data_IF_947496184516
#
_entry.id   IF_947496184516
#
_cell.length_a   1.000
_cell.length_b   1.000
_cell.length_c   1.000
_cell.angle_alpha   90.00
_cell.angle_beta   90.00
_cell.angle_gamma   90.00
#
_symmetry.space_group_name_H-M   'P 1'
#
loop_
_entity.id
_entity.type
_entity.pdbx_description
1 polymer ?
#
# COMPACT_ATOMS: atom_id res chain seq x y z
N UNK A 1 0.25 -21.93 -15.41
CA UNK A 1 -0.02 -22.65 -15.26
C UNK A 1 -0.84 -23.59 -13.60
N UNK A 2 -0.39 -23.01 -12.91
CA UNK A 2 -0.74 -23.30 -11.67
C UNK A 2 -2.49 -22.69 -11.46
N UNK A 3 -2.35 -21.10 -12.14
CA UNK A 3 -3.99 -20.58 -11.33
C UNK A 3 -5.02 -20.61 -12.40
N UNK A 4 -4.61 -22.01 -13.14
CA UNK A 4 -4.89 -22.15 -14.01
C UNK A 4 -5.65 -23.51 -13.37
N UNK A 5 -5.30 -23.99 -12.73
CA UNK A 5 -5.34 -25.63 -12.41
C UNK A 5 -6.76 -25.67 -10.96
N UNK A 6 -6.49 -24.31 -10.19
CA UNK A 6 -6.97 -23.70 -9.57
C UNK A 6 -8.57 -23.37 -10.12
N UNK A 7 -8.86 -22.40 -10.74
CA UNK A 7 -9.54 -22.74 -11.80
C UNK A 7 -10.68 -23.57 -11.76
N UNK A 8 -9.85 -24.54 -12.51
CA UNK A 8 -10.70 -25.63 -13.20
C UNK A 8 -11.29 -26.44 -11.88
N UNK A 9 -10.33 -26.55 -10.36
CA UNK A 9 -11.00 -27.25 -9.50
C UNK A 9 -12.07 -26.60 -9.03
N UNK A 10 -12.02 -24.65 -8.63
CA UNK A 10 -13.07 -24.39 -8.45
C UNK A 10 -14.43 -24.71 -9.12
N UNK A 11 -14.12 -24.01 -10.41
CA UNK A 11 -15.66 -24.93 -11.75
C UNK A 11 -16.23 -25.99 -10.95
N UNK A 12 -14.94 -26.71 -10.92
CA UNK A 12 -15.86 -28.27 -10.78
C UNK A 12 -16.30 -28.37 -9.41
N UNK A 13 -16.05 -27.53 -8.69
CA UNK A 13 -16.73 -27.45 -6.89
C UNK A 13 -18.20 -26.67 -7.13
N UNK A 14 -17.94 -26.14 -7.73
CA UNK A 14 -19.42 -25.01 -8.19
C UNK A 14 -20.31 -26.13 -8.76
N UNK A 15 -19.61 -26.62 -10.30
CA UNK A 15 -20.86 -27.39 -10.96
C UNK A 15 -21.32 -28.80 -9.90
N UNK A 16 -20.78 -29.12 -8.71
CA UNK A 16 -21.51 -30.16 -7.80
C UNK A 16 -22.07 -29.52 -7.11
N UNK A 17 -21.83 -28.31 -6.71
CA UNK A 17 -22.73 -27.51 -5.59
C UNK A 17 -24.30 -27.47 -6.25
N UNK A 18 -23.83 -26.64 -7.57
CA UNK A 18 -25.10 -26.26 -8.38
C UNK A 18 -25.80 -27.92 -9.02
N UNK A 19 -25.13 -29.09 -8.94
CA UNK A 19 -25.79 -30.31 -9.23
C UNK A 19 -26.91 -30.44 -8.25
N UNK A 20 -26.69 -29.68 -7.06
CA UNK A 20 -27.38 -30.70 -5.34
C UNK A 20 -28.03 -29.30 -4.79
N UNK A 21 -27.54 -28.28 -5.44
CA UNK A 21 -29.13 -27.03 -5.12
C UNK A 21 -28.88 -26.19 -6.34
N UNK A 22 -29.29 -26.10 -7.14
CA UNK A 22 -29.48 -24.94 -8.00
C UNK A 22 -29.38 -23.76 -7.16
N UNK A 23 -28.20 -22.98 -7.69
CA UNK A 23 -28.57 -21.35 -6.74
C UNK A 23 -27.70 -20.20 -7.69
N UNK A 24 -27.96 -19.10 -7.60
CA UNK A 24 -28.20 -18.25 -8.77
C UNK A 24 -26.17 -18.08 -8.76
N UNK A 25 -25.78 -17.56 -7.20
CA UNK A 25 -24.43 -17.21 -6.81
C UNK A 25 -23.55 -18.65 -7.61
N UNK A 26 -23.97 -19.81 -7.72
CA UNK A 26 -23.12 -20.88 -8.12
C UNK A 26 -23.34 -20.78 -9.54
N UNK A 27 -23.92 -20.09 -10.37
CA UNK A 27 -23.84 -19.96 -11.68
C UNK A 27 -23.11 -18.93 -12.39
N UNK A 28 -22.89 -18.05 -10.84
CA UNK A 28 -22.02 -16.82 -11.33
C UNK A 28 -20.72 -17.07 -11.07
N UNK A 29 -20.22 -17.84 -10.37
CA UNK A 29 -18.87 -18.86 -10.10
C UNK A 29 -18.53 -19.66 -11.28
N UNK A 30 -19.60 -19.87 -12.01
CA UNK A 30 -19.49 -20.75 -13.54
C UNK A 30 -19.46 -20.13 -14.76
N UNK A 31 -19.56 -18.51 -14.48
CA UNK A 31 -19.27 -17.71 -15.51
C UNK A 31 -20.70 -16.91 -15.91
N UNK A 32 -21.85 -17.48 -15.58
CA UNK A 32 -23.31 -17.01 -15.77
C UNK A 32 -23.13 -15.50 -15.16
N UNK A 33 -23.39 -14.31 -15.76
CA UNK A 33 -23.47 -12.99 -15.58
C UNK A 33 -24.69 -12.54 -14.66
N UNK A 34 -24.72 -12.28 -13.48
CA UNK A 34 -26.06 -12.10 -12.76
C UNK A 34 -26.34 -10.69 -13.12
N UNK A 35 -27.30 -10.30 -13.67
CA UNK A 35 -28.07 -8.77 -14.08
C UNK A 35 -28.16 -8.12 -12.57
N UNK A 36 -27.41 -7.45 -12.41
CA UNK A 36 -27.33 -6.54 -10.92
C UNK A 36 -27.89 -4.59 -11.65
N UNK A 37 -28.41 -4.65 -12.04
CA UNK A 37 -29.11 -3.01 -12.67
C UNK A 37 -29.53 -2.00 -11.69
N UNK A 38 -28.84 -0.91 -11.91
CA UNK A 38 -28.57 -0.03 -11.06
C UNK A 38 -28.95 1.31 -11.62
N UNK A 39 -28.83 2.20 -10.44
CA UNK A 39 -28.80 4.09 -11.25
C UNK A 39 -27.91 4.10 -12.16
N UNK A 40 -26.33 3.60 -12.31
CA UNK A 40 -25.71 3.93 -13.17
C UNK A 40 -25.98 3.33 -14.50
N UNK A 41 -27.05 2.54 -14.66
CA UNK A 41 -27.54 1.98 -15.89
C UNK A 41 -28.00 3.17 -16.98
N UNK A 42 -28.58 3.45 -15.91
CA UNK A 42 -29.46 5.20 -16.53
C UNK A 42 -28.47 6.52 -16.46
N UNK A 43 -27.38 6.41 -16.53
CA UNK A 43 -26.19 7.44 -16.25
C UNK A 43 -26.45 8.41 -17.68
N UNK A 44 -26.74 9.45 -17.39
CA UNK A 44 -26.84 10.27 -19.08
C UNK A 44 -25.69 10.72 -19.02
N UNK A 45 -24.81 10.03 -19.85
CA UNK A 45 -23.67 10.67 -20.51
C UNK A 45 -23.62 11.95 -21.45
N UNK A 46 -22.63 12.68 -21.25
CA UNK A 46 -22.58 14.17 -22.53
C UNK A 46 -22.52 13.80 -23.75
N UNK A 47 -23.26 13.77 -25.07
CA UNK A 47 -23.42 13.82 -26.12
C UNK A 47 -22.37 14.33 -26.62
N UNK A 48 -21.46 13.91 -27.50
CA UNK A 48 -20.25 14.45 -28.34
C UNK A 48 -19.03 14.13 -27.07
N UNK A 49 -18.86 13.88 -26.06
CA UNK A 49 -17.67 13.55 -24.95
C UNK A 49 -16.97 12.69 -25.48
N UNK A 50 -15.56 12.61 -25.88
CA UNK A 50 -14.44 11.41 -25.87
C UNK A 50 -14.82 10.32 -25.05
N UNK A 51 -15.00 9.05 -25.76
CA UNK A 51 -15.52 7.55 -25.42
C UNK A 51 -15.03 7.02 -23.65
N UNK A 52 -13.75 7.52 -23.89
CA UNK A 52 -12.58 7.45 -22.62
C UNK A 52 -13.13 8.38 -21.38
N UNK A 53 -13.95 9.75 -21.63
CA UNK A 53 -14.63 10.19 -20.62
C UNK A 53 -15.59 9.57 -19.77
N UNK A 54 -16.46 9.27 -21.04
CA UNK A 54 -17.54 8.45 -20.42
C UNK A 54 -17.80 7.39 -20.28
N UNK A 55 -16.79 6.59 -20.30
CA UNK A 55 -15.80 5.06 -19.59
C UNK A 55 -15.69 5.60 -17.73
N UNK A 56 -14.71 6.71 -18.02
CA UNK A 56 -14.44 7.25 -16.71
C UNK A 56 -15.83 7.56 -15.85
N UNK A 57 -16.61 8.07 -16.50
CA UNK A 57 -18.01 8.81 -15.77
C UNK A 57 -18.47 7.28 -15.35
N UNK A 58 -18.97 6.57 -16.07
CA UNK A 58 -19.57 5.33 -15.95
C UNK A 58 -18.61 4.77 -14.65
N UNK A 59 -17.46 4.39 -14.65
CA UNK A 59 -16.58 3.56 -13.72
C UNK A 59 -17.02 4.06 -12.38
N UNK A 60 -16.89 5.69 -12.70
CA UNK A 60 -17.06 6.39 -11.40
C UNK A 60 -18.29 5.91 -10.43
N UNK A 61 -19.13 6.26 -11.43
CA UNK A 61 -20.65 5.66 -10.98
C UNK A 61 -20.84 4.29 -10.44
N UNK A 62 -19.97 3.18 -10.82
CA UNK A 62 -19.93 2.33 -10.18
C UNK A 62 -18.92 1.75 -9.15
N UNK A 63 -17.83 2.61 -8.52
CA UNK A 63 -17.09 2.48 -7.58
C UNK A 63 -17.32 3.41 -6.94
N UNK A 64 -19.02 4.48 -6.66
CA UNK A 64 -19.19 4.77 -5.85
C UNK A 64 -20.66 4.02 -5.33
N UNK A 65 -20.61 3.40 -6.07
CA UNK A 65 -22.20 2.57 -5.46
C UNK A 65 -21.27 1.14 -5.12
N UNK A 66 -20.38 0.77 -4.90
CA UNK A 66 -19.91 -0.28 -3.85
C UNK A 66 -19.16 0.32 -2.87
N UNK A 67 -18.56 1.74 -2.93
CA UNK A 67 -18.03 1.98 -1.96
C UNK A 67 -19.59 2.77 -0.83
N UNK A 68 -20.56 2.93 -1.56
CA UNK A 68 -21.42 2.93 -0.56
C UNK A 68 -21.99 1.93 0.06
N UNK A 69 -22.54 0.75 -0.74
CA UNK A 69 -22.47 -0.64 0.03
C UNK A 69 -21.83 -0.71 0.89
N UNK A 70 -20.21 -1.08 0.75
CA UNK A 70 -19.30 -1.09 1.72
C UNK A 70 -19.61 -0.11 2.74
N UNK A 71 -19.34 1.36 2.94
CA UNK A 71 -19.52 2.22 4.20
C UNK A 71 -20.82 1.71 4.58
N UNK A 72 -22.00 1.78 4.01
CA UNK A 72 -23.02 2.00 4.45
C UNK A 72 -23.94 0.94 5.50
N UNK A 73 -23.47 -0.70 4.74
CA UNK A 73 -23.89 -1.45 4.75
C UNK A 73 -22.78 -2.52 5.34
N UNK A 74 -21.49 -2.74 5.35
CA UNK A 74 -20.73 -3.43 6.25
C UNK A 74 -19.93 -2.39 7.28
N UNK A 75 -19.61 -1.60 6.60
CA UNK A 75 -18.30 -0.91 7.92
C UNK A 75 -19.09 -1.09 9.49
N UNK A 76 -17.87 -1.55 9.90
CA UNK A 76 -18.40 -2.35 11.60
C UNK A 76 -18.11 -0.67 12.54
N UNK A 77 -18.33 -0.89 13.20
CA UNK A 77 -18.02 0.37 14.46
C UNK A 77 -16.76 0.81 14.68
N UNK A 78 -15.50 -0.40 14.92
CA UNK A 78 -14.21 0.49 14.90
C UNK A 78 -13.74 0.48 13.26
N UNK A 79 -14.45 0.32 12.27
CA UNK A 79 -14.25 1.18 11.05
C UNK A 79 -14.03 -0.28 9.68
N UNK A 80 -13.49 -1.62 10.33
CA UNK A 80 -13.31 -2.72 9.37
C UNK A 80 -14.72 -2.67 8.48
N UNK A 81 -14.33 -2.85 7.64
CA UNK A 81 -14.82 -4.36 6.59
C UNK A 81 -15.30 -4.81 5.86
N UNK A 82 -14.42 -5.91 7.36
CA UNK A 82 -14.74 -7.35 7.44
C UNK A 82 -13.82 -8.14 6.78
N UNK A 83 -12.51 -7.69 6.45
CA UNK A 83 -11.17 -8.69 6.00
C UNK A 83 -10.10 -8.63 6.77
N UNK A 84 -10.66 -7.64 8.22
CA UNK A 84 -9.73 -7.45 9.37
C UNK A 84 -9.17 -5.96 8.86
N UNK A 85 -8.63 -5.60 9.67
CA UNK A 85 -8.38 -3.75 9.72
C UNK A 85 -6.76 -4.03 9.29
N UNK A 86 -6.16 -5.38 8.26
CA UNK A 86 -4.93 -4.89 8.22
C UNK A 86 -4.91 -5.25 6.78
N UNK A 87 -5.89 -6.04 6.51
CA UNK A 87 -6.28 -6.16 4.88
C UNK A 87 -7.51 -5.10 4.58
N UNK A 88 -8.16 -5.02 5.24
CA UNK A 88 -9.01 -4.00 5.02
C UNK A 88 -8.71 -2.69 4.48
N UNK A 89 -7.51 -2.17 4.89
CA UNK A 89 -6.63 -0.45 4.63
C UNK A 89 -6.58 -0.62 3.04
N UNK A 90 -6.73 -1.97 2.58
CA UNK A 90 -6.26 -1.84 0.75
C UNK A 90 -7.09 -1.56 0.57
N UNK A 91 -8.34 -2.02 0.82
CA UNK A 91 -9.52 -0.95 -0.09
C UNK A 91 -9.38 0.04 -0.33
N UNK A 92 -8.91 0.76 1.00
CA UNK A 92 -9.21 2.42 0.50
C UNK A 92 -8.30 3.05 -0.24
N UNK A 93 -6.83 2.40 -1.24
CA UNK A 93 -6.51 2.36 -2.47
C UNK A 93 -7.45 3.02 -3.65
N UNK A 94 -8.67 1.80 -3.39
CA UNK A 94 -9.44 1.82 -5.02
C UNK A 94 -10.52 2.86 -4.42
N UNK A 95 -10.64 3.74 -3.25
CA UNK A 95 -11.93 4.51 -2.62
C UNK A 95 -11.46 6.23 -3.43
N UNK A 96 -9.50 5.76 -3.58
CA UNK A 96 -8.87 7.26 -3.75
C UNK A 96 -9.33 8.27 -4.55
N UNK A 97 -10.09 7.68 -5.98
CA UNK A 97 -10.24 8.98 -6.88
C UNK A 97 -12.17 9.01 -6.16
N UNK A 98 -12.52 8.80 -4.99
CA UNK A 98 -13.86 9.43 -4.53
C UNK A 98 -13.45 10.80 -3.73
N UNK A 99 -12.93 9.83 -3.09
CA UNK A 99 -12.38 11.20 -1.86
C UNK A 99 -11.94 12.07 -2.20
N UNK A 100 -11.06 12.20 -3.48
CA UNK A 100 -10.24 13.65 -4.12
C UNK A 100 -11.33 13.80 -4.85
N UNK A 101 -12.55 13.67 -5.07
CA UNK A 101 -13.18 14.49 -5.29
C UNK A 101 -14.70 14.79 -4.85
N UNK A 102 -13.81 14.82 -3.55
CA UNK A 102 -14.82 15.10 -2.50
C UNK A 102 -16.15 14.42 -1.66
N UNK A 103 -15.92 12.85 -2.12
CA UNK A 103 -17.55 11.98 -1.88
C UNK A 103 -17.34 12.26 -0.80
N UNK A 104 -18.49 12.80 0.22
CA UNK A 104 -18.43 12.72 1.77
C UNK A 104 -18.96 11.20 2.48
N UNK A 105 -19.23 10.35 1.31
CA UNK A 105 -19.58 8.68 1.69
C UNK A 105 -18.26 8.02 1.61
N UNK A 106 -17.38 8.21 0.57
CA UNK A 106 -16.08 7.82 1.19
C UNK A 106 -15.16 8.59 2.30
N UNK A 107 -15.13 9.62 2.05
CA UNK A 107 -14.31 10.48 3.21
C UNK A 107 -14.78 9.79 4.36
N UNK A 108 -15.97 9.88 4.71
CA UNK A 108 -16.83 9.23 6.27
C UNK A 108 -16.26 8.06 6.37
N UNK A 109 -16.58 6.79 5.10
CA UNK A 109 -15.46 5.66 5.52
C UNK A 109 -14.64 5.32 5.78
N UNK A 110 -13.31 6.58 5.05
CA UNK A 110 -11.78 6.43 5.51
C UNK A 110 -11.87 6.53 6.71
N UNK A 111 -12.26 8.04 7.06
CA UNK A 111 -11.98 8.82 8.30
C UNK A 111 -12.34 7.52 9.45
N UNK A 112 -13.79 7.18 9.24
CA UNK A 112 -13.66 6.28 10.21
C UNK A 112 -12.52 4.51 10.36
N UNK A 113 -12.12 3.80 9.38
CA UNK A 113 -10.87 3.41 9.40
C UNK A 113 -10.06 3.69 9.64
N UNK A 114 -9.57 4.99 9.29
CA UNK A 114 -8.10 6.17 9.82
C UNK A 114 -8.58 5.62 11.36
N UNK A 115 -9.52 6.40 11.93
CA UNK A 115 -9.54 6.22 13.52
C UNK A 115 -9.43 4.83 13.98
N UNK A 116 -10.20 3.96 13.31
CA UNK A 116 -10.05 2.43 13.78
C UNK A 116 -8.60 2.00 14.04
N UNK A 117 -7.56 2.36 13.14
CA UNK A 117 -6.80 1.60 12.96
C UNK A 117 -5.63 2.43 13.82
N UNK A 118 -5.74 3.68 14.42
CA UNK A 118 -4.99 4.90 15.15
C UNK A 118 -5.06 4.19 16.35
N UNK A 119 -7.03 3.61 16.84
CA UNK A 119 -6.76 3.31 18.00
C UNK A 119 -6.73 1.54 18.12
N UNK A 120 -6.19 0.96 17.18
CA UNK A 120 -6.01 -0.75 17.72
C UNK A 120 -4.96 -0.68 18.04
N UNK A 121 -5.11 -1.99 19.51
CA UNK A 121 -4.09 -2.62 20.28
C UNK A 121 -2.83 -3.11 19.79
N UNK A 122 -2.63 -3.01 18.17
CA UNK A 122 -1.98 -3.66 17.92
C UNK A 122 -1.04 -2.50 17.22
N UNK A 123 -1.38 -1.04 17.31
CA UNK A 123 -0.68 0.55 16.87
C UNK A 123 -0.13 0.51 18.11
N UNK A 124 0.89 1.13 17.63
CA UNK A 124 1.60 2.40 18.71
C UNK A 124 2.00 3.50 18.15
N UNK A 125 1.55 4.35 18.01
CA UNK A 125 1.35 5.74 17.70
C UNK A 125 1.69 5.70 15.88
N UNK A 126 0.79 5.04 15.29
CA UNK A 126 0.82 5.02 13.63
C UNK A 126 1.78 4.10 13.31
N UNK A 127 2.11 2.99 14.16
CA UNK A 127 3.09 2.00 13.62
C UNK A 127 2.90 0.84 14.18
N UNK A 128 3.10 -0.77 13.56
CA UNK A 128 2.58 -1.83 14.28
C UNK A 128 3.63 -2.00 15.40
N UNK A 129 3.28 -2.60 16.42
CA UNK A 129 4.05 -3.02 17.80
C UNK A 129 4.89 -3.84 16.93
N UNK A 130 4.63 -4.78 16.56
CA UNK A 130 5.15 -6.74 16.13
C UNK A 130 5.59 -6.03 14.90
N UNK A 131 7.02 -6.75 14.77
CA UNK A 131 8.12 -6.97 13.63
C UNK A 131 7.22 -7.69 12.58
N UNK A 132 7.08 -7.37 11.60
CA UNK A 132 6.69 -7.70 9.97
C UNK A 132 7.83 -7.13 9.26
N UNK A 133 7.33 -7.73 8.26
CA UNK A 133 8.19 -7.38 6.54
C UNK A 133 7.37 -5.80 6.43
N UNK A 134 8.03 -4.68 5.92
CA UNK A 134 8.18 -3.68 5.82
C UNK A 134 6.49 -3.53 5.32
N UNK A 135 6.05 -4.58 3.89
CA UNK A 135 4.52 -3.81 3.70
C UNK A 135 3.30 -3.94 4.41
N UNK A 136 3.40 -5.36 5.00
CA UNK A 136 2.51 -5.78 6.54
C UNK A 136 2.38 -4.87 7.03
N UNK A 137 3.87 -4.01 7.47
CA UNK A 137 4.00 -3.44 8.81
C UNK A 137 3.36 -1.88 9.07
N UNK A 138 3.75 -1.47 7.53
CA UNK A 138 3.42 -0.06 7.19
C UNK A 138 1.86 -0.16 6.37
N UNK A 139 1.42 -0.77 6.02
CA UNK A 139 0.04 -1.17 5.58
C UNK A 139 -1.13 -0.30 6.45
N UNK A 140 -1.51 -0.76 7.09
CA UNK A 140 -2.48 0.04 8.59
C UNK A 140 -2.17 1.52 8.69
N UNK A 141 -1.29 2.12 8.88
CA UNK A 141 -1.33 4.00 8.59
C UNK A 141 -0.98 4.22 7.46
N UNK A 142 -0.05 3.72 6.47
CA UNK A 142 0.23 4.43 5.85
C UNK A 142 -0.98 4.39 4.65
N UNK A 143 -1.71 3.79 4.38
CA UNK A 143 -3.10 3.02 3.44
C UNK A 143 -4.33 4.30 4.21
N UNK A 144 -3.99 4.79 5.10
CA UNK A 144 -5.35 5.56 6.39
C UNK A 144 -4.53 7.00 6.44
N UNK A 145 -3.77 7.19 7.24
CA UNK A 145 -3.29 8.37 8.24
C UNK A 145 -3.15 9.70 7.10
N UNK A 146 -2.28 9.32 6.22
CA UNK A 146 -1.70 10.26 5.00
C UNK A 146 -2.46 11.30 4.56
N UNK A 147 -3.69 10.28 3.51
CA UNK A 147 -4.42 11.02 3.33
C UNK A 147 -5.85 11.55 3.95
N UNK A 148 -5.88 11.74 4.92
CA UNK A 148 -6.48 12.50 6.57
C UNK A 148 -5.73 13.56 6.57
N UNK A 149 -4.74 13.92 6.26
CA UNK A 149 -3.96 15.45 6.23
C UNK A 149 -4.70 16.20 4.58
N UNK A 150 -4.80 15.70 3.85
CA UNK A 150 -5.78 16.23 2.72
C UNK A 150 -6.74 16.05 3.06
N UNK A 151 -7.73 15.53 3.70
CA UNK A 151 -9.02 15.49 3.63
C UNK A 151 -9.63 16.21 4.93
N UNK A 152 -8.80 16.60 5.72
CA UNK A 152 -9.20 17.27 6.73
C UNK A 152 -8.20 18.48 7.35
N UNK A 153 -8.71 19.42 8.22
CA UNK A 153 -7.93 20.47 8.48
C UNK A 153 -8.22 20.39 9.96
N UNK A 154 -8.47 19.10 10.97
CA UNK A 154 -8.66 18.81 12.11
C UNK A 154 -6.78 18.26 11.93
N UNK A 155 -6.47 19.13 13.04
CA UNK A 155 -4.66 19.05 13.43
C UNK A 155 -4.60 17.82 14.05
N UNK A 156 -5.13 17.03 14.42
CA UNK A 156 -4.64 15.55 15.14
C UNK A 156 -4.29 14.58 14.24
N UNK A 157 -5.11 14.57 12.52
CA UNK A 157 -4.25 14.10 11.47
C UNK A 157 -2.78 14.16 11.71
N UNK A 158 -2.58 15.33 11.42
CA UNK A 158 -1.12 16.11 11.26
C UNK A 158 0.18 15.60 12.54
N UNK A 159 -0.66 15.26 13.51
CA UNK A 159 -0.04 15.28 14.63
C UNK A 159 0.33 13.82 14.93
N UNK A 160 -0.62 13.16 14.05
CA UNK A 160 -0.92 11.70 14.35
C UNK A 160 0.29 11.14 13.21
N UNK A 161 1.25 11.96 12.19
CA UNK A 161 2.31 11.36 11.26
C UNK A 161 3.51 11.57 12.27
N UNK A 162 3.41 12.26 13.10
CA UNK A 162 5.13 12.87 13.91
C UNK A 162 5.98 11.89 13.90
N UNK A 163 5.01 10.48 14.99
CA UNK A 163 5.96 9.77 15.40
C UNK A 163 6.88 9.01 14.51
N UNK A 164 5.98 8.86 13.28
CA UNK A 164 6.84 8.37 11.47
C UNK A 164 8.53 8.65 11.70
N UNK A 165 8.76 10.03 12.00
CA UNK A 165 10.19 10.41 11.58
C UNK A 165 10.71 10.29 12.71
N UNK A 166 10.46 9.87 13.76
CA UNK A 166 10.81 9.16 15.13
C UNK A 166 11.26 7.65 14.93
N UNK A 167 10.31 6.94 14.70
CA UNK A 167 10.45 6.07 13.76
C UNK A 167 11.89 5.35 12.96
N UNK A 168 11.94 6.32 11.99
CA UNK A 168 12.44 6.61 10.88
C UNK A 168 14.26 6.88 11.45
N UNK A 169 14.32 7.38 12.20
CA UNK A 169 15.20 8.16 12.40
C UNK A 169 16.28 7.19 13.37
N UNK A 170 15.33 6.89 14.50
CA UNK A 170 15.80 6.02 15.37
C UNK A 170 15.51 4.51 15.67
N UNK A 171 14.95 3.76 15.17
CA UNK A 171 14.31 2.65 15.04
C UNK A 171 14.88 2.06 13.61
N UNK A 172 14.07 2.49 12.87
CA UNK A 172 14.10 1.95 11.49
C UNK A 172 15.74 1.92 10.57
N UNK A 173 16.23 3.49 10.27
CA UNK A 173 17.23 3.47 9.37
C UNK A 173 18.02 3.66 10.49
N UNK A 174 19.44 3.85 9.40
CA UNK A 174 20.73 4.27 10.94
C UNK A 174 21.94 4.86 9.26
N UNK A 175 23.15 4.88 9.80
CA UNK A 175 24.49 5.62 9.17
C UNK A 175 25.18 4.07 8.20
N UNK A 176 25.14 4.19 7.39
CA UNK A 176 25.96 2.72 6.87
C UNK A 176 27.48 3.03 6.96
N UNK A 177 28.32 2.10 7.05
CA UNK A 177 29.53 2.29 7.20
C UNK A 177 30.72 3.38 6.23
N UNK A 178 29.78 3.75 5.16
CA UNK A 178 29.81 4.71 4.36
C UNK A 178 29.29 6.26 4.83
N UNK A 179 28.99 6.34 6.09
CA UNK A 179 28.09 7.31 6.24
C UNK A 179 26.39 7.46 5.89
N UNK A 180 26.11 7.22 4.58
CA UNK A 180 24.71 7.08 4.00
C UNK A 180 23.76 6.73 5.05
N UNK A 181 22.65 7.42 4.59
CA UNK A 181 21.45 6.51 5.43
C UNK A 181 20.58 5.61 4.48
N UNK A 182 20.39 4.21 5.06
CA UNK A 182 19.06 3.10 4.99
C UNK A 182 18.78 2.82 6.27
N UNK A 183 17.74 2.22 5.60
CA UNK A 183 16.32 1.25 6.59
C UNK A 183 17.49 -0.09 6.57
N UNK A 184 17.48 -0.43 8.14
CA UNK A 184 18.69 -1.30 8.70
C UNK A 184 17.76 -2.17 8.38
N UNK A 185 16.50 -2.84 7.90
CA UNK A 185 15.93 -4.41 7.90
C UNK A 185 14.65 -3.65 6.95
N UNK A 186 14.11 -4.88 6.14
CA UNK A 186 12.64 -4.68 5.29
C UNK A 186 11.76 -5.50 6.28
N UNK A 187 12.15 -6.09 7.80
CA UNK A 187 11.43 -6.29 9.21
C UNK A 187 11.52 -5.51 9.97
N UNK A 188 10.14 -4.75 9.99
CA UNK A 188 10.50 -4.07 11.24
C UNK A 188 8.91 -3.63 12.16
N UNK A 189 9.28 -2.99 13.34
CA UNK A 189 8.45 -2.32 13.94
C UNK A 189 8.44 -1.02 14.63
N UNK A 190 7.14 -0.49 15.51
CA UNK A 190 7.83 0.99 16.00
C UNK A 190 8.87 1.52 16.80
N UNK A 191 9.30 -0.52 17.27
CA UNK A 191 10.08 -0.83 18.55
C UNK A 191 11.45 -1.06 18.33
N UNK A 192 11.13 -2.22 17.61
CA UNK A 192 12.43 -3.04 16.90
C UNK A 192 12.60 -3.35 15.36
N UNK A 193 13.64 -3.97 15.06
CA UNK A 193 14.24 -4.22 13.33
C UNK A 193 14.70 -5.52 13.53
N UNK A 194 14.45 -6.49 12.63
CA UNK A 194 14.98 -7.84 12.72
C UNK A 194 16.61 -7.80 11.02
N UNK A 195 17.01 -7.94 11.89
CA UNK A 195 18.65 -7.79 11.18
C UNK A 195 19.17 -9.20 10.91
N UNK A 196 18.60 -10.23 10.67
CA UNK A 196 18.68 -11.28 10.52
C UNK A 196 18.89 -11.56 8.74
N UNK A 197 19.99 -12.17 8.40
CA UNK A 197 19.98 -12.20 6.44
C UNK A 197 19.10 -13.26 6.38
N UNK A 198 18.42 -12.46 5.47
CA UNK A 198 18.55 -11.61 4.19
C UNK A 198 17.86 -10.35 4.45
N UNK A 199 16.96 -10.03 6.02
CA UNK A 199 16.11 -9.25 6.20
C UNK A 199 16.44 -8.06 6.13
N UNK A 200 18.26 -7.65 6.43
CA UNK A 200 18.81 -6.66 6.64
C UNK A 200 19.17 -5.86 5.79
N UNK A 201 18.30 -5.57 4.53
CA UNK A 201 18.50 -5.11 3.55
C UNK A 201 16.48 -3.75 3.75
N UNK A 202 17.35 -2.59 3.07
CA UNK A 202 16.73 -1.94 2.74
C UNK A 202 15.63 -2.12 1.05
N UNK A 203 14.80 -1.63 1.23
CA UNK A 203 13.84 -2.02 -0.38
C UNK A 203 13.27 -0.73 -0.92
N UNK A 204 13.28 -0.64 -1.94
CA UNK A 204 12.09 0.33 -2.62
C UNK A 204 10.96 0.17 -2.05
N UNK A 205 10.45 -0.76 -1.33
CA UNK A 205 8.98 -0.86 -0.61
C UNK A 205 8.77 -0.18 0.71
N UNK A 206 10.10 0.16 1.70
CA UNK A 206 10.38 1.36 2.54
C UNK A 206 9.69 2.40 2.52
N UNK A 207 9.27 2.59 0.91
CA UNK A 207 9.21 3.55 0.90
C UNK A 207 7.23 3.77 1.49
N UNK A 208 6.75 2.67 1.49
CA UNK A 208 5.38 2.62 2.45
C UNK A 208 5.89 3.10 3.80
N UNK A 209 6.67 2.60 4.24
CA UNK A 209 6.57 3.01 5.82
C UNK A 209 7.04 4.21 6.15
N UNK A 210 7.91 5.32 5.00
CA UNK A 210 8.06 6.59 5.17
C UNK A 210 7.07 7.41 4.57
N UNK A 211 5.72 6.94 3.95
CA UNK A 211 4.62 7.48 3.58
C UNK A 211 4.16 8.68 4.65
N UNK A 212 4.02 8.35 6.07
CA UNK A 212 3.55 9.56 6.68
C UNK A 212 4.38 10.50 6.79
N UNK A 213 5.86 10.49 6.86
CA UNK A 213 6.81 11.36 7.56
C UNK A 213 6.96 12.45 5.94
N UNK A 214 6.85 11.99 4.64
CA UNK A 214 6.35 12.69 3.70
C UNK A 214 5.19 13.68 3.42
N UNK A 215 3.61 12.99 4.00
CA UNK A 215 3.00 14.03 3.98
C UNK A 215 3.04 14.74 5.25
N UNK A 216 3.49 14.76 6.15
CA UNK A 216 3.60 15.25 7.40
C UNK A 216 5.15 16.87 6.48
N UNK A 217 6.58 16.22 6.13
CA UNK A 217 7.11 17.29 5.31
C UNK A 217 6.01 18.41 4.69
N UNK A 218 5.14 17.60 3.34
CA UNK A 218 4.60 18.43 2.91
C UNK A 218 3.57 19.60 3.54
N UNK A 219 2.96 18.95 4.38
CA UNK A 219 2.29 19.99 5.52
C UNK A 219 2.56 20.95 5.87
N UNK A 220 3.57 20.28 6.80
CA UNK A 220 4.11 21.37 7.27
C UNK A 220 5.78 22.27 7.23
N UNK A 221 6.62 21.38 6.50
CA UNK A 221 7.57 21.99 5.61
C UNK A 221 8.90 21.95 6.85
N UNK A 222 8.58 20.67 7.61
CA UNK A 222 9.27 20.32 9.03
C UNK A 222 10.79 19.97 8.55
N UNK A 223 11.71 20.70 8.88
CA UNK A 223 12.66 20.63 8.25
C UNK A 223 13.87 19.40 8.76
N UNK A 224 13.64 18.92 9.91
CA UNK A 224 14.47 17.67 10.48
C UNK A 224 14.02 16.61 9.37
N UNK A 225 12.14 16.31 9.37
CA UNK A 225 12.03 15.46 8.27
C UNK A 225 12.20 15.41 6.80
N UNK A 226 12.25 16.51 6.44
CA UNK A 226 13.15 16.91 5.12
C UNK A 226 14.41 16.73 5.04
N UNK A 227 15.40 16.80 5.71
CA UNK A 227 16.55 16.29 6.46
C UNK A 227 17.01 15.10 5.81
N UNK A 228 16.15 14.47 6.96
CA UNK A 228 16.12 12.74 7.05
C UNK A 228 15.31 12.22 5.58
N UNK A 229 14.70 12.57 5.27
CA UNK A 229 14.43 12.10 3.81
C UNK A 229 15.50 12.64 2.65
N UNK A 230 15.87 13.60 2.82
CA UNK A 230 16.85 14.00 1.60
C UNK A 230 17.68 12.83 2.12
N UNK A 231 19.11 12.63 3.09
CA UNK A 231 19.67 11.79 3.28
C UNK A 231 19.04 10.43 2.73
N UNK A 232 18.13 10.05 3.04
CA UNK A 232 17.86 8.65 2.71
C UNK A 232 17.66 8.63 0.91
N UNK A 233 17.21 9.33 0.03
CA UNK A 233 16.97 9.71 -1.37
C UNK A 233 18.37 10.14 -2.09
N UNK A 234 18.71 10.75 -1.51
CA UNK A 234 20.42 10.62 -2.04
C UNK A 234 20.77 9.39 -1.79
N UNK A 235 20.85 8.26 -0.98
CA UNK A 235 21.20 7.14 -1.00
C UNK A 235 21.13 7.01 -1.92
N UNK A 236 19.03 6.58 -1.91
CA UNK A 236 19.00 5.70 -3.64
C UNK A 236 19.19 5.60 -4.67
N UNK A 237 18.98 7.37 -5.12
CA UNK A 237 20.04 8.01 -5.99
C UNK A 237 21.10 7.14 -6.29
N UNK A 238 22.30 7.34 -5.42
CA UNK A 238 23.56 7.02 -6.00
C UNK A 238 23.43 5.76 -6.41
N UNK A 239 23.19 4.83 -5.38
CA UNK A 239 22.67 3.46 -5.90
C UNK A 239 22.11 2.92 -7.14
N UNK A 240 20.95 3.91 -7.12
CA UNK A 240 20.68 4.23 -8.75
C UNK A 240 22.01 4.12 -9.84
N UNK A 241 22.58 4.92 -9.47
CA UNK A 241 23.68 5.34 -10.17
C UNK A 241 24.84 3.99 -10.59
N UNK A 242 24.92 3.62 -9.32
CA UNK A 242 25.59 2.26 -9.20
C UNK A 242 25.63 1.51 -10.47
N UNK A 243 27.10 0.70 -11.01
CA UNK A 243 26.48 -0.31 -11.86
C UNK A 243 27.35 -1.70 -10.91
N UNK A 244 27.22 -2.19 -9.88
CA UNK A 244 27.73 -2.91 -9.06
C UNK A 244 26.89 -4.14 -9.79
N UNK A 245 27.70 -5.16 -9.49
CA UNK A 245 27.05 -6.40 -10.04
C UNK A 245 26.52 -6.40 -11.35
N UNK A 246 27.04 -5.94 -12.32
CA UNK A 246 26.31 -5.57 -13.37
C UNK A 246 25.18 -4.84 -13.70
N UNK A 247 24.88 -3.69 -12.72
CA UNK A 247 23.34 -3.02 -12.75
C UNK A 247 23.70 -2.36 -13.64
N UNK A 248 22.19 -1.76 -14.40
CA UNK A 248 22.60 -1.04 -15.54
C UNK A 248 22.19 0.18 -14.78
N UNK A 249 22.90 1.52 -14.98
CA UNK A 249 22.74 2.67 -14.55
C UNK A 249 21.74 3.32 -14.86
N UNK A 250 20.92 3.94 -13.65
CA UNK A 250 19.83 5.02 -13.85
C UNK A 250 18.67 3.89 -13.11
N UNK A 251 19.03 2.59 -13.13
CA UNK A 251 17.72 1.68 -12.34
C UNK A 251 18.17 1.09 -10.89
N UNK A 252 17.36 1.59 -10.57
CA UNK A 252 16.98 0.92 -8.93
C UNK A 252 16.95 -0.09 -8.52
N UNK A 253 17.83 -0.35 -7.71
CA UNK A 253 18.23 -1.98 -7.05
C UNK A 253 17.05 -2.34 -6.43
N UNK A 254 16.70 -3.87 -6.55
CA UNK A 254 15.65 -4.75 -5.68
C UNK A 254 15.63 -4.76 -4.19
N UNK A 255 16.89 -4.40 -3.22
CA UNK A 255 16.78 -4.44 -2.54
C UNK A 255 18.78 -4.37 -2.07
N UNK A 256 19.29 -3.37 -1.18
CA UNK A 256 20.08 -2.98 -0.72
C UNK A 256 20.69 -2.98 1.02
N UNK A 257 21.74 -4.06 0.95
CA UNK A 257 22.09 -3.98 2.48
C UNK A 257 22.83 -3.07 3.05
N UNK A 258 22.19 -3.21 4.66
CA UNK A 258 22.01 -1.90 5.21
C UNK A 258 23.64 -1.76 6.18
N UNK A 259 24.69 -2.60 6.01
CA UNK A 259 25.79 -1.61 6.70
C UNK A 259 26.92 -1.74 5.72
N UNK A 260 26.91 -2.20 4.53
CA UNK A 260 27.73 -2.13 3.90
C UNK A 260 27.88 -1.40 2.04
N UNK A 261 26.28 -1.15 2.08
CA UNK A 261 25.06 -0.72 0.72
C UNK A 261 25.56 -1.79 -0.34
N UNK A 262 25.72 -3.04 -0.27
CA UNK A 262 25.89 -4.22 -1.28
C UNK A 262 24.48 -4.44 -1.82
N UNK A 263 24.55 -3.90 -2.94
CA UNK A 263 23.24 -4.11 -3.82
C UNK A 263 22.69 -5.86 -3.73
N UNK A 264 21.61 -5.96 -3.59
CA UNK A 264 21.33 -7.49 -3.13
C UNK A 264 21.83 -8.51 -1.86
N UNK A 265 22.92 -7.54 -1.50
CA UNK A 265 23.46 -8.33 0.20
C UNK A 265 24.04 -9.34 -0.49
N UNK A 266 24.23 -10.67 -0.50
CA UNK A 266 25.45 -11.63 -1.04
C UNK A 266 24.86 -12.69 -2.43
N UNK A 267 23.69 -11.89 -2.81
CA UNK A 267 23.06 -12.43 -3.94
C UNK A 267 24.34 -12.04 -5.22
N UNK A 268 24.42 -13.03 -5.96
CA UNK A 268 25.15 -13.15 -7.39
C UNK A 268 24.36 -12.37 -7.94
N UNK A 269 23.67 -11.87 -8.07
CA UNK A 269 22.86 -10.63 -9.59
C UNK A 269 22.26 -9.77 -8.83
N UNK A 270 21.99 -8.72 -9.85
CA UNK A 270 21.60 -7.51 -9.01
C UNK A 270 20.04 -7.35 -9.22
N UNK A 271 19.26 -8.23 -10.14
CA UNK A 271 17.75 -8.19 -9.98
C UNK A 271 17.28 -9.09 -9.21
N UNK A 272 17.44 -9.85 -9.09
CA UNK A 272 16.68 -11.04 -7.82
C UNK A 272 17.07 -10.60 -6.49
N UNK A 273 16.52 -10.28 -5.35
CA UNK A 273 16.73 -9.78 -4.20
C UNK A 273 16.54 -10.83 -3.20
N UNK A 274 16.30 -12.10 -3.65
CA UNK A 274 16.04 -13.47 -2.63
C UNK A 274 15.37 -12.60 -0.97
N UNK A 275 14.10 -12.04 -1.06
CA UNK A 275 13.85 -11.45 -0.16
C UNK A 275 12.37 -11.88 0.45
N UNK A 276 12.15 -13.52 0.47
CA UNK A 276 11.07 -14.07 0.42
C UNK A 276 10.04 -13.76 -0.44
N UNK A 277 9.73 -12.95 -0.35
CA UNK A 277 8.51 -12.71 -1.20
C UNK A 277 8.72 -12.53 -2.86
N UNK A 278 7.95 -12.48 -3.94
CA UNK A 278 8.37 -12.37 -5.37
C UNK A 278 8.19 -10.80 -5.31
N UNK A 279 7.05 -10.18 -4.87
CA UNK A 279 6.87 -8.82 -5.36
C UNK A 279 7.95 -7.69 -4.61
N UNK A 280 8.82 -8.07 -3.76
CA UNK A 280 10.20 -7.44 -3.75
C UNK A 280 10.92 -7.82 -4.64
N UNK A 281 10.58 -8.97 -5.52
CA UNK A 281 11.97 -8.65 -7.04
C UNK A 281 11.63 -7.82 -7.74
N UNK A 282 12.75 -7.37 -8.16
CA UNK A 282 12.38 -6.37 -9.71
C UNK A 282 11.55 -6.26 -10.58
N UNK A 283 10.93 -7.82 -11.16
CA UNK A 283 10.28 -7.96 -12.58
C UNK A 283 9.07 -8.03 -11.98
N UNK A 284 8.65 -7.64 -10.65
CA UNK A 284 6.97 -7.60 -9.96
C UNK A 284 6.35 -7.17 -9.62
N UNK A 285 7.05 -5.16 -9.24
CA UNK A 285 6.66 -4.65 -8.21
C UNK A 285 7.70 -3.83 -7.53
N UNK A 286 8.87 -3.58 -7.10
CA UNK A 286 9.31 -3.09 -5.97
C UNK A 286 9.72 -1.44 -7.05
N UNK A 287 10.06 -1.39 -8.28
CA UNK A 287 10.86 -0.18 -9.27
C UNK A 287 9.01 1.06 -9.07
N UNK A 288 7.86 0.61 -9.42
CA UNK A 288 6.92 1.19 -9.03
C UNK A 288 6.26 2.06 -7.84
N UNK A 289 6.83 1.39 -6.93
CA UNK A 289 6.83 1.24 -5.26
C UNK A 289 7.27 2.76 -5.16
N UNK A 290 8.87 2.63 -5.53
CA UNK A 290 9.48 3.99 -5.21
C UNK A 290 8.74 5.42 -5.82
N UNK A 291 7.91 4.89 -6.76
CA UNK A 291 6.97 6.34 -7.35
C UNK A 291 5.76 6.03 -6.86
N UNK A 292 4.89 5.25 -6.15
CA UNK A 292 3.65 5.17 -5.90
C UNK A 292 3.60 5.57 -4.72
N UNK A 293 3.26 7.03 -4.41
CA UNK A 293 3.81 8.23 -3.41
C UNK A 293 2.47 9.10 -3.58
N UNK A 294 1.79 9.06 -4.14
CA UNK A 294 0.08 9.80 -4.46
C UNK A 294 -0.98 8.95 -4.67
N UNK A 295 -0.87 7.83 -4.43
CA UNK A 295 -2.10 6.58 -4.90
C UNK A 295 -2.45 6.50 -3.61
#
# INVERSE_FOLDING_TARGET
MHCESHRQQAQAIFKQLNSKAKNALFDMYLGEKIPSPCACDSLKLVQNAPDWSKAQREAHCQLKRLADWWIEKRQAENGEFGGKIDDDVELLRCLTPLVLRGDQTAIRGWTKLANGVWSSPQMDSGFLKRVRDVEHAAEYFSDTGPMMVLLSDDPVFTQRLRPTTRFFEQTWTGKTTKGNRLFKSAWLSSTAVDTATPRNRDLPFSCLAAKPMRFLAWKTGDSHTLELLHEWAKTWRDLSLSTAKGKPRGIVPPSVRFPDEAINGDEKNWWRANMFWHYFEWDYGTYWKMYDQFC
#
